data_IF_401071034037
#
_entry.id   IF_401071034037
#
_cell.length_a   1.000
_cell.length_b   1.000
_cell.length_c   1.000
_cell.angle_alpha   90.00
_cell.angle_beta   90.00
_cell.angle_gamma   90.00
#
_symmetry.space_group_name_H-M   'P 1'
#
loop_
_entity.id
_entity.type
_entity.pdbx_description
1 polymer ?
#
# COMPACT_ATOMS: atom_id res chain seq x y z
N UNK A 1 30.12 -53.42 -24.44
CA UNK A 1 30.43 -53.13 -25.87
C UNK A 1 30.90 -51.94 -24.59
N UNK A 2 32.21 -51.93 -23.90
CA UNK A 2 32.99 -51.21 -22.97
C UNK A 2 33.26 -49.58 -24.05
N UNK A 3 32.87 -48.39 -24.03
CA UNK A 3 33.65 -47.41 -24.19
C UNK A 3 35.04 -46.90 -24.11
N UNK A 4 35.61 -47.50 -25.00
CA UNK A 4 36.65 -46.97 -25.23
C UNK A 4 37.40 -45.41 -24.52
N UNK A 5 38.54 -45.27 -23.53
CA UNK A 5 38.85 -44.00 -23.06
C UNK A 5 38.55 -42.66 -23.97
N UNK A 6 37.47 -42.06 -23.30
CA UNK A 6 37.90 -40.78 -23.86
C UNK A 6 39.15 -40.19 -23.80
N UNK A 7 39.82 -39.59 -24.23
CA UNK A 7 41.53 -38.71 -23.90
C UNK A 7 41.58 -37.53 -22.70
N UNK A 8 40.45 -37.11 -22.87
CA UNK A 8 40.43 -36.17 -21.22
C UNK A 8 39.09 -36.18 -20.59
N UNK A 9 39.87 -37.03 -18.87
CA UNK A 9 39.13 -36.98 -17.84
C UNK A 9 37.79 -35.72 -17.49
N UNK A 10 38.64 -35.21 -17.61
CA UNK A 10 37.58 -33.48 -17.07
C UNK A 10 36.22 -33.42 -17.74
N UNK A 11 36.67 -33.64 -19.54
CA UNK A 11 35.35 -33.44 -20.30
C UNK A 11 34.79 -34.58 -20.02
N UNK A 12 35.05 -36.09 -20.02
CA UNK A 12 33.99 -36.58 -19.54
C UNK A 12 33.14 -37.11 -17.97
N UNK A 13 33.85 -36.06 -17.01
CA UNK A 13 32.81 -35.78 -15.76
C UNK A 13 31.85 -34.57 -16.22
N UNK A 14 32.39 -33.66 -16.64
CA UNK A 14 31.19 -32.82 -17.06
C UNK A 14 30.26 -32.78 -17.87
N UNK A 15 30.36 -33.79 -18.63
CA UNK A 15 29.34 -34.68 -19.65
C UNK A 15 28.46 -36.10 -18.98
N UNK A 16 29.05 -36.69 -17.76
CA UNK A 16 29.10 -37.79 -17.56
C UNK A 16 27.08 -37.59 -17.22
N UNK A 17 26.71 -36.02 -16.28
CA UNK A 17 25.23 -36.20 -15.96
C UNK A 17 24.40 -36.05 -17.19
N UNK A 18 24.58 -35.78 -18.44
CA UNK A 18 24.12 -35.92 -19.83
C UNK A 18 24.59 -37.19 -20.71
N UNK A 19 25.82 -38.06 -20.40
CA UNK A 19 25.35 -39.08 -20.98
C UNK A 19 24.50 -40.29 -20.50
N UNK A 20 23.34 -40.24 -20.96
CA UNK A 20 22.20 -41.41 -20.35
C UNK A 20 22.79 -42.76 -21.33
N UNK A 21 22.46 -43.73 -20.46
CA UNK A 21 22.97 -44.91 -20.47
C UNK A 21 22.02 -45.96 -22.07
N UNK A 22 22.30 -46.78 -22.72
CA UNK A 22 21.55 -46.65 -24.32
C UNK A 22 20.00 -47.47 -23.66
N UNK A 23 19.79 -48.12 -22.41
CA UNK A 23 18.69 -48.45 -22.00
C UNK A 23 17.63 -47.57 -21.24
N UNK A 24 18.22 -46.34 -20.56
CA UNK A 24 17.29 -45.63 -19.99
C UNK A 24 17.38 -44.80 -21.14
N UNK A 25 17.71 -44.49 -22.27
CA UNK A 25 17.33 -43.36 -23.82
C UNK A 25 16.38 -44.28 -23.96
N UNK A 26 16.56 -45.72 -24.20
CA UNK A 26 15.39 -46.34 -24.89
C UNK A 26 13.81 -46.15 -24.02
N UNK A 27 14.41 -46.34 -22.55
CA UNK A 27 12.87 -46.08 -21.59
C UNK A 27 12.19 -44.79 -21.69
N UNK A 28 13.70 -43.58 -22.07
CA UNK A 28 12.60 -42.17 -21.56
C UNK A 28 11.97 -42.13 -23.10
N UNK A 29 12.38 -42.81 -24.40
CA UNK A 29 11.71 -42.32 -25.47
C UNK A 29 10.79 -43.10 -25.57
N UNK A 30 10.69 -44.54 -25.04
CA UNK A 30 9.10 -45.16 -24.86
C UNK A 30 8.42 -44.58 -23.92
N UNK A 31 8.21 -43.99 -22.94
CA UNK A 31 7.55 -42.99 -21.89
C UNK A 31 7.36 -41.56 -22.80
N UNK A 32 7.99 -40.72 -23.47
CA UNK A 32 7.75 -39.86 -24.36
C UNK A 32 6.68 -40.30 -25.21
N UNK A 33 6.66 -41.59 -25.66
CA UNK A 33 6.00 -41.85 -26.83
C UNK A 33 4.47 -42.02 -26.46
N UNK A 34 4.87 -43.21 -25.27
CA UNK A 34 2.91 -43.10 -24.54
C UNK A 34 2.99 -41.90 -24.16
N UNK A 35 3.49 -40.81 -23.65
CA UNK A 35 3.04 -40.28 -23.19
C UNK A 35 2.91 -38.48 -24.31
N UNK A 36 3.15 -38.87 -26.11
CA UNK A 36 2.38 -38.06 -27.11
C UNK A 36 0.72 -39.09 -27.48
N UNK A 37 1.48 -40.38 -27.25
CA UNK A 37 0.11 -41.42 -27.73
C UNK A 37 -1.17 -40.95 -26.92
N UNK A 38 -1.04 -40.41 -25.49
CA UNK A 38 -2.03 -40.20 -24.91
C UNK A 38 -2.45 -38.99 -25.18
N UNK A 39 -1.75 -37.60 -25.78
CA UNK A 39 -2.08 -35.98 -25.60
C UNK A 39 -2.66 -36.21 -26.83
N UNK A 40 -2.46 -37.11 -27.80
CA UNK A 40 -2.79 -37.09 -29.36
C UNK A 40 -3.94 -37.84 -29.63
N UNK A 41 -5.29 -37.48 -29.13
CA UNK A 41 -6.32 -38.63 -29.72
C UNK A 41 -5.99 -39.63 -31.17
N UNK A 42 -5.31 -40.21 -31.01
CA UNK A 42 -4.88 -41.36 -32.28
C UNK A 42 -6.02 -42.00 -31.96
N UNK A 43 -6.78 -42.02 -33.34
CA UNK A 43 -7.96 -43.27 -33.81
C UNK A 43 -7.12 -44.61 -33.42
N UNK A 44 -7.65 -45.64 -32.88
CA UNK A 44 -6.45 -47.08 -32.44
C UNK A 44 -5.50 -47.23 -33.33
N UNK A 45 -5.59 -47.21 -34.70
CA UNK A 45 -4.66 -48.11 -35.17
C UNK A 45 -3.86 -47.17 -36.22
N UNK A 46 -3.20 -45.95 -35.82
CA UNK A 46 -2.62 -44.54 -36.33
C UNK A 46 -1.23 -44.78 -35.40
N UNK A 47 -0.01 -45.42 -35.58
CA UNK A 47 1.25 -45.08 -35.32
C UNK A 47 1.59 -43.94 -35.43
N UNK A 48 2.17 -43.40 -34.27
CA UNK A 48 2.75 -41.78 -34.76
C UNK A 48 4.20 -41.50 -35.23
N UNK A 49 3.61 -41.20 -36.28
CA UNK A 49 4.42 -41.54 -37.78
C UNK A 49 4.92 -39.54 -37.67
N UNK A 50 6.31 -39.03 -38.24
CA UNK A 50 5.97 -37.76 -38.56
C UNK A 50 5.14 -37.08 -39.13
N UNK A 51 4.51 -37.52 -40.08
CA UNK A 51 3.42 -36.88 -41.20
C UNK A 51 2.11 -36.69 -39.89
N UNK A 52 1.82 -37.21 -39.07
CA UNK A 52 0.82 -37.44 -38.54
C UNK A 52 1.05 -35.88 -37.29
N UNK A 53 2.01 -35.32 -37.11
CA UNK A 53 2.41 -34.58 -36.40
C UNK A 53 1.69 -33.07 -36.83
N UNK A 54 1.51 -32.77 -37.96
CA UNK A 54 1.52 -31.62 -38.26
C UNK A 54 -0.41 -30.98 -38.11
N UNK A 55 -1.30 -32.64 -38.22
CA UNK A 55 -2.76 -32.19 -38.34
C UNK A 55 -3.52 -32.29 -37.94
N UNK A 56 -2.92 -33.47 -35.87
CA UNK A 56 -4.35 -33.32 -35.23
C UNK A 56 -4.04 -32.02 -34.40
N UNK A 57 -5.54 -31.97 -34.23
CA UNK A 57 -6.07 -31.03 -33.58
C UNK A 57 -6.29 -31.04 -31.63
N UNK A 58 -5.16 -30.68 -31.48
CA UNK A 58 -4.85 -31.29 -29.82
C UNK A 58 -6.16 -30.63 -29.08
N UNK A 59 -7.01 -31.74 -28.75
CA UNK A 59 -8.32 -31.11 -28.03
C UNK A 59 -7.85 -31.40 -26.91
N UNK A 60 -7.90 -30.21 -26.27
CA UNK A 60 -7.00 -30.03 -24.61
C UNK A 60 -7.17 -30.68 -23.71
N UNK A 61 -7.06 -31.77 -23.21
CA UNK A 61 -6.84 -32.12 -22.00
C UNK A 61 -6.16 -31.36 -21.30
N UNK A 62 -7.33 -30.74 -19.77
CA UNK A 62 -7.01 -30.74 -18.99
C UNK A 62 -5.39 -31.77 -18.77
N UNK A 63 -4.34 -30.80 -19.09
CA UNK A 63 -2.82 -31.42 -18.07
C UNK A 63 -3.04 -32.02 -17.00
N UNK A 64 -2.69 -33.01 -16.31
CA UNK A 64 -2.04 -32.48 -15.15
C UNK A 64 -1.42 -31.54 -14.94
N UNK A 65 -1.34 -30.28 -14.98
CA UNK A 65 -0.81 -29.39 -14.75
C UNK A 65 0.16 -29.27 -13.53
N UNK A 66 0.02 -30.29 -12.55
CA UNK A 66 0.71 -30.49 -11.29
C UNK A 66 2.29 -30.69 -11.42
N UNK A 67 2.54 -31.49 -12.99
CA UNK A 67 4.33 -31.74 -13.13
C UNK A 67 4.93 -30.78 -13.86
N UNK A 68 4.46 -29.99 -14.18
CA UNK A 68 5.46 -28.82 -14.88
C UNK A 68 5.51 -27.46 -14.29
N UNK A 69 6.59 -27.70 -13.35
CA UNK A 69 6.94 -25.98 -12.09
C UNK A 69 7.88 -25.19 -13.20
N UNK A 70 7.81 -23.86 -12.96
CA UNK A 70 8.77 -22.83 -13.27
C UNK A 70 8.36 -22.36 -14.86
N UNK A 71 9.49 -21.97 -15.20
CA UNK A 71 9.62 -21.35 -16.43
C UNK A 71 8.68 -21.96 -17.72
N UNK A 72 8.32 -23.05 -17.50
CA UNK A 72 7.94 -23.86 -18.67
C UNK A 72 6.03 -23.58 -18.54
N UNK A 73 5.64 -23.50 -17.20
CA UNK A 73 4.64 -23.43 -16.60
C UNK A 73 4.46 -21.71 -17.27
N UNK A 74 5.19 -20.83 -17.06
CA UNK A 74 4.89 -19.47 -16.84
C UNK A 74 4.97 -19.30 -18.98
N UNK A 75 5.86 -19.49 -19.34
CA UNK A 75 5.28 -20.25 -20.79
C UNK A 75 4.35 -20.29 -21.58
N UNK A 76 3.80 -21.30 -20.71
CA UNK A 76 2.23 -22.11 -21.46
C UNK A 76 1.30 -20.59 -20.66
N UNK A 77 1.19 -20.55 -19.96
CA UNK A 77 0.79 -19.36 -19.29
C UNK A 77 0.53 -17.92 -20.37
N UNK A 78 1.47 -17.80 -20.73
CA UNK A 78 2.26 -16.70 -21.54
C UNK A 78 1.21 -16.72 -22.71
N UNK A 79 1.66 -17.62 -23.78
CA UNK A 79 1.03 -18.41 -24.87
C UNK A 79 -0.47 -18.39 -24.26
N UNK A 80 -1.46 -18.85 -23.56
CA UNK A 80 -2.88 -18.67 -23.31
C UNK A 80 -3.09 -17.57 -23.22
N UNK A 81 -2.51 -16.45 -22.53
CA UNK A 81 -2.62 -15.10 -22.49
C UNK A 81 -2.70 -14.46 -23.33
N UNK A 82 -1.85 -14.75 -24.86
CA UNK A 82 -1.70 -14.01 -25.73
C UNK A 82 -2.48 -14.47 -26.57
N UNK A 83 -2.59 -15.54 -26.94
CA UNK A 83 -4.11 -16.54 -27.31
C UNK A 83 -5.55 -15.45 -27.03
N UNK A 84 -5.48 -15.37 -25.97
CA UNK A 84 -7.16 -14.56 -25.35
C UNK A 84 -6.56 -13.33 -25.98
N UNK A 85 -5.45 -12.66 -25.55
CA UNK A 85 -5.83 -11.24 -26.01
C UNK A 85 -5.78 -11.15 -28.06
N UNK A 86 -5.30 -11.55 -28.58
CA UNK A 86 -5.92 -11.99 -29.63
C UNK A 86 -6.92 -11.88 -30.02
N UNK A 87 -8.13 -12.94 -29.66
CA UNK A 87 -8.98 -13.73 -29.69
C UNK A 87 -9.72 -11.88 -28.95
N UNK A 88 -9.38 -11.24 -28.57
CA UNK A 88 -10.24 -10.03 -27.57
C UNK A 88 -10.11 -8.75 -28.86
N UNK A 89 -8.83 -8.83 -29.47
CA UNK A 89 -8.43 -8.09 -30.72
C UNK A 89 -9.08 -8.23 -31.24
N UNK A 90 -9.50 -9.49 -31.95
CA UNK A 90 -9.95 -9.79 -33.30
C UNK A 90 -11.60 -9.84 -32.98
N UNK A 91 -12.39 -9.50 -31.61
CA UNK A 91 -13.55 -9.41 -31.03
C UNK A 91 -13.65 -7.63 -31.36
N UNK A 92 -12.61 -6.81 -30.97
CA UNK A 92 -12.66 -5.27 -30.84
C UNK A 92 -12.96 -5.48 -32.31
N UNK A 93 -12.01 -5.67 -33.57
CA UNK A 93 -11.63 -4.92 -34.66
C UNK A 93 -13.32 -5.27 -35.09
N UNK A 94 -13.94 -6.50 -34.87
CA UNK A 94 -14.97 -7.06 -35.77
C UNK A 94 -16.05 -6.03 -35.41
N UNK A 95 -16.36 -5.63 -34.21
CA UNK A 95 -16.94 -4.31 -32.84
C UNK A 95 -16.69 -2.95 -33.92
N UNK A 96 -15.14 -3.15 -33.86
CA UNK A 96 -15.28 -1.53 -34.88
C UNK A 96 -15.07 -1.53 -36.17
N UNK A 97 -15.50 -2.48 -36.89
CA UNK A 97 -16.14 -2.57 -38.26
C UNK A 97 -17.51 -2.35 -38.60
N UNK A 98 -18.12 -2.88 -37.78
CA UNK A 98 -19.37 -3.08 -37.25
C UNK A 98 -20.08 -1.85 -36.76
N UNK A 99 -19.43 -0.95 -35.99
CA UNK A 99 -20.00 0.64 -35.60
C UNK A 99 -19.33 1.68 -36.90
N UNK A 100 -18.59 0.60 -38.00
CA UNK A 100 -17.85 1.70 -39.24
C UNK A 100 -18.06 1.28 -40.13
N UNK A 101 -19.94 0.73 -40.59
CA UNK A 101 -20.12 -0.25 -41.97
C UNK A 101 -20.28 0.94 -43.55
N UNK A 102 -20.03 2.29 -43.40
CA UNK A 102 -19.65 3.24 -44.21
C UNK A 102 -18.27 3.36 -44.42
N UNK A 103 -17.85 2.75 -45.47
CA UNK A 103 -16.41 2.83 -45.88
C UNK A 103 -16.12 4.12 -46.86
N UNK A 104 -15.94 5.08 -45.80
CA UNK A 104 -14.97 6.72 -46.31
C UNK A 104 -13.24 6.09 -46.19
N UNK A 105 -12.53 5.67 -46.34
CA UNK A 105 -10.97 5.83 -46.09
C UNK A 105 -11.06 6.77 -47.00
N UNK A 106 -11.23 7.98 -46.35
CA UNK A 106 -10.77 9.23 -46.32
C UNK A 106 -9.23 9.56 -46.25
N UNK A 107 -8.44 9.05 -47.34
CA UNK A 107 -7.04 9.88 -47.46
C UNK A 107 -7.14 10.97 -47.45
N UNK A 108 -7.15 11.48 -46.07
CA UNK A 108 -7.01 13.06 -46.29
C UNK A 108 -5.25 13.87 -46.14
N UNK A 109 -5.49 13.85 -47.45
CA UNK A 109 -3.95 14.72 -47.59
C UNK A 109 -4.54 15.91 -46.81
N UNK A 110 -3.34 16.24 -46.36
CA UNK A 110 -3.57 18.04 -45.90
C UNK A 110 -4.50 19.15 -44.94
N UNK A 111 -3.90 18.59 -43.68
CA UNK A 111 -3.95 20.06 -42.77
C UNK A 111 -3.70 19.52 -40.96
N UNK A 112 -2.37 19.59 -40.71
CA UNK A 112 -1.45 19.37 -39.69
C UNK A 112 -1.85 20.02 -38.58
N UNK A 113 -3.64 20.26 -38.33
CA UNK A 113 -4.13 21.07 -36.89
C UNK A 113 -5.39 20.19 -36.27
N UNK A 114 -5.62 19.29 -37.00
CA UNK A 114 -7.01 18.73 -36.60
C UNK A 114 -6.53 17.10 -35.53
N UNK A 115 -5.46 16.92 -35.40
CA UNK A 115 -4.98 15.32 -34.15
C UNK A 115 -5.59 15.79 -32.74
N UNK A 116 -5.09 17.39 -32.72
CA UNK A 116 -5.49 17.32 -31.00
C UNK A 116 -6.49 17.60 -30.61
N UNK A 117 -7.68 17.74 -31.30
CA UNK A 117 -9.03 18.05 -30.74
C UNK A 117 -9.53 16.72 -30.35
N UNK A 118 -9.40 15.71 -31.58
CA UNK A 118 -9.77 14.07 -31.64
C UNK A 118 -8.71 13.43 -30.62
N UNK A 119 -8.17 13.76 -30.35
CA UNK A 119 -7.23 13.36 -29.04
C UNK A 119 -7.75 13.67 -27.68
N UNK A 120 -8.02 14.79 -27.55
CA UNK A 120 -8.56 15.38 -26.46
C UNK A 120 -10.37 14.82 -26.18
N UNK A 121 -10.68 14.31 -26.98
CA UNK A 121 -11.94 13.71 -26.70
C UNK A 121 -11.92 12.51 -26.43
N UNK A 122 -10.69 11.80 -27.28
CA UNK A 122 -10.52 10.59 -26.74
C UNK A 122 -10.07 10.61 -25.18
N UNK A 123 -9.04 11.24 -25.16
CA UNK A 123 -8.79 11.61 -23.79
C UNK A 123 -9.69 11.87 -22.55
N UNK A 124 -11.12 13.00 -22.98
CA UNK A 124 -12.27 12.40 -22.18
C UNK A 124 -13.01 11.36 -22.02
N UNK A 125 -12.97 10.63 -22.86
CA UNK A 125 -13.77 9.89 -23.42
C UNK A 125 -12.84 8.14 -22.12
N UNK A 126 -11.52 8.25 -22.43
CA UNK A 126 -10.96 7.60 -21.66
C UNK A 126 -10.93 7.57 -19.95
N UNK A 127 -11.33 9.30 -20.05
CA UNK A 127 -11.05 9.63 -18.42
C UNK A 127 -12.79 9.31 -17.91
N UNK A 128 -13.63 9.23 -18.91
CA UNK A 128 -15.04 9.16 -18.23
C UNK A 128 -14.97 7.19 -18.40
N UNK A 129 -14.29 6.58 -19.01
CA UNK A 129 -14.54 5.28 -18.80
C UNK A 129 -13.89 4.80 -17.74
N UNK A 130 -12.54 5.56 -17.02
CA UNK A 130 -11.85 4.80 -15.75
C UNK A 130 -13.36 5.36 -14.59
N UNK A 131 -13.40 6.64 -14.55
CA UNK A 131 -14.68 7.15 -13.74
C UNK A 131 -15.93 6.07 -13.83
N UNK A 132 -16.68 5.78 -14.73
CA UNK A 132 -17.18 4.52 -14.99
C UNK A 132 -16.67 2.82 -14.75
N UNK A 133 -15.66 2.61 -14.44
CA UNK A 133 -15.07 1.52 -13.99
C UNK A 133 -14.79 1.44 -12.21
N UNK A 134 -14.15 2.55 -11.87
CA UNK A 134 -14.37 3.00 -10.72
C UNK A 134 -15.94 3.04 -9.79
N UNK A 135 -16.68 3.32 -10.58
CA UNK A 135 -18.17 3.54 -9.81
C UNK A 135 -18.62 1.88 -10.12
N UNK A 136 -18.67 1.20 -11.44
CA UNK A 136 -18.84 -0.28 -11.67
C UNK A 136 -17.74 -1.17 -10.43
N UNK A 137 -16.50 -1.08 -10.19
CA UNK A 137 -16.04 -1.61 -8.80
C UNK A 137 -16.30 -1.41 -7.48
N UNK A 138 -16.71 -0.34 -7.23
CA UNK A 138 -17.93 0.46 -5.75
C UNK A 138 -18.64 -0.35 -5.50
N UNK A 139 -19.83 -0.16 -6.91
CA UNK A 139 -20.89 -0.99 -6.79
C UNK A 139 -20.93 -2.60 -6.54
N UNK A 140 -20.09 -3.35 -7.51
CA UNK A 140 -19.78 -4.36 -7.51
C UNK A 140 -19.50 -5.25 -5.64
N UNK A 141 -18.44 -4.04 -5.05
CA UNK A 141 -17.56 -4.05 -3.73
C UNK A 141 -19.47 -3.79 -3.07
N UNK A 142 -19.97 -2.92 -2.90
CA UNK A 142 -21.20 -2.87 -2.66
C UNK A 142 -21.97 -4.25 -2.31
N UNK A 143 -22.37 -4.40 -3.70
CA UNK A 143 -22.87 -5.79 -4.14
C UNK A 143 -22.91 -7.10 -3.70
N UNK A 144 -21.30 -7.15 -3.57
CA UNK A 144 -20.82 -8.26 -2.70
C UNK A 144 -20.48 -8.41 -1.20
N UNK A 145 -20.57 -6.29 -0.97
CA UNK A 145 -20.83 -6.32 0.44
C UNK A 145 -22.53 -7.00 1.30
N UNK A 146 -23.37 -6.44 0.42
CA UNK A 146 -24.82 -6.90 0.62
C UNK A 146 -25.06 -8.00 0.63
N UNK A 147 -24.31 -8.59 -0.56
CA UNK A 147 -24.64 -10.29 -0.37
C UNK A 147 -24.07 -10.91 0.87
N UNK A 148 -22.83 -10.34 1.27
CA UNK A 148 -22.28 -10.83 2.39
C UNK A 148 -22.97 -10.91 4.03
N UNK A 149 -23.34 -9.60 3.71
CA UNK A 149 -24.54 -9.05 5.38
C UNK A 149 -25.82 -9.67 4.76
N UNK A 150 -26.45 -9.59 3.90
CA UNK A 150 -28.03 -10.72 3.55
C UNK A 150 -27.39 -12.07 4.12
N UNK A 151 -26.63 -12.18 3.88
CA UNK A 151 -26.36 -14.30 4.16
C UNK A 151 -25.88 -14.23 6.31
N UNK A 152 -25.68 -13.19 6.52
CA UNK A 152 -24.47 -13.58 7.81
C UNK A 152 -25.91 -12.63 9.14
N UNK A 153 -26.26 -13.29 9.94
CA UNK A 153 -26.95 -13.07 10.95
C UNK A 153 -26.12 -11.63 11.43
N UNK A 154 -27.18 -10.95 12.26
CA UNK A 154 -26.89 -9.20 12.63
C UNK A 154 -26.03 -9.85 13.48
N UNK A 155 -26.28 -10.84 14.56
CA UNK A 155 -25.49 -11.11 15.65
C UNK A 155 -24.33 -11.71 15.92
N UNK A 156 -24.29 -12.29 14.33
CA UNK A 156 -22.67 -12.93 14.20
C UNK A 156 -21.86 -11.51 13.86
N UNK A 157 -22.08 -10.78 13.07
CA UNK A 157 -21.51 -9.25 12.61
C UNK A 157 -21.06 -8.84 14.08
N UNK A 158 -22.12 -8.65 14.78
CA UNK A 158 -21.97 -8.00 16.22
C UNK A 158 -20.91 -8.37 16.77
N UNK A 159 -20.65 -10.19 17.56
CA UNK A 159 -19.82 -11.16 17.43
C UNK A 159 -18.13 -10.64 16.74
N UNK A 160 -18.15 -10.50 15.50
CA UNK A 160 -16.92 -10.06 14.86
C UNK A 160 -16.31 -9.01 14.93
N UNK A 161 -17.56 -7.95 15.28
CA UNK A 161 -16.87 -6.60 15.59
C UNK A 161 -16.29 -6.29 17.11
N UNK A 162 -17.03 -7.07 17.37
CA UNK A 162 -17.06 -6.74 19.34
C UNK A 162 -16.00 -7.52 20.16
N UNK A 163 -15.80 -8.64 19.65
CA UNK A 163 -15.61 -10.04 19.90
C UNK A 163 -16.33 -10.62 20.88
N UNK A 164 -16.06 -11.98 21.22
CA UNK A 164 -16.66 -12.44 21.90
C UNK A 164 -16.55 -12.12 23.52
N UNK A 165 -18.08 -11.90 24.02
CA UNK A 165 -17.96 -11.29 25.54
C UNK A 165 -17.55 -12.37 26.42
N UNK A 166 -16.63 -12.01 27.33
CA UNK A 166 -16.29 -12.88 28.27
C UNK A 166 -17.23 -13.65 29.02
N UNK A 167 -17.16 -14.52 29.16
CA UNK A 167 -18.53 -15.37 30.07
C UNK A 167 -18.20 -14.84 31.67
N UNK A 168 -19.64 -14.23 32.13
CA UNK A 168 -19.29 -13.11 33.29
C UNK A 168 -18.99 -14.66 34.77
N UNK A 169 -17.61 -14.07 35.30
CA UNK A 169 -17.54 -15.02 36.77
C UNK A 169 -18.89 -14.59 37.45
N UNK A 170 -19.27 -15.85 37.84
CA UNK A 170 -20.50 -15.61 38.87
C UNK A 170 -19.61 -15.78 40.22
N UNK A 171 -19.64 -14.61 40.55
CA UNK A 171 -20.26 -14.49 42.16
C UNK A 171 -19.48 -13.17 42.83
N UNK A 172 -20.68 -12.85 43.37
CA UNK A 172 -20.67 -12.06 44.76
C UNK A 172 -20.39 -10.40 44.69
N UNK A 173 -21.28 -9.77 44.67
CA UNK A 173 -21.79 -8.45 46.31
C UNK A 173 -20.87 -7.64 45.68
N UNK A 174 -20.95 -6.72 45.01
CA UNK A 174 -21.08 -4.95 44.86
C UNK A 174 -22.01 -4.40 44.12
N UNK A 175 -23.34 -4.86 44.18
CA UNK A 175 -24.41 -4.44 42.81
C UNK A 175 -25.09 -3.59 43.61
N UNK A 176 -25.42 -2.51 43.94
CA UNK A 176 -26.69 -1.41 44.50
C UNK A 176 -26.13 -0.03 43.50
N UNK A 177 -24.50 0.20 43.70
CA UNK A 177 -24.80 1.90 43.12
C UNK A 177 -24.32 1.51 41.44
N UNK A 178 -24.25 0.28 41.17
CA UNK A 178 -23.72 0.30 39.26
C UNK A 178 -25.44 0.22 38.75
N UNK A 179 -26.10 -0.38 39.61
CA UNK A 179 -27.80 -0.98 39.35
C UNK A 179 -28.25 0.02 39.44
N UNK A 180 -28.65 1.02 39.91
CA UNK A 180 -29.07 2.55 40.11
C UNK A 180 -28.79 3.40 38.67
N UNK A 181 -26.87 3.77 39.01
CA UNK A 181 -26.57 4.03 37.73
C UNK A 181 -27.20 4.20 36.38
N UNK A 182 -27.23 2.66 36.03
CA UNK A 182 -27.76 2.06 34.77
C UNK A 182 -29.48 2.41 34.77
N UNK A 183 -29.97 2.25 35.82
CA UNK A 183 -31.61 2.63 35.90
C UNK A 183 -31.29 3.72 35.56
N UNK A 184 -30.77 4.75 35.96
CA UNK A 184 -30.46 6.10 35.47
C UNK A 184 -30.83 6.98 33.89
N UNK A 185 -29.67 5.96 33.54
CA UNK A 185 -28.77 6.29 32.03
C UNK A 185 -30.33 5.90 31.37
N UNK A 186 -31.36 4.21 32.15
CA UNK A 186 -32.32 3.52 31.36
C UNK A 186 -33.23 4.79 31.47
N UNK A 187 -33.78 5.80 32.43
CA UNK A 187 -35.14 6.39 32.02
C UNK A 187 -34.80 7.37 31.82
N UNK A 188 -32.95 7.87 31.49
CA UNK A 188 -32.73 8.97 30.73
C UNK A 188 -32.95 9.02 29.08
N UNK A 189 -32.52 7.67 28.74
CA UNK A 189 -32.95 7.04 27.43
C UNK A 189 -34.93 6.91 27.16
N UNK A 190 -35.36 6.57 27.67
CA UNK A 190 -36.76 6.89 28.03
C UNK A 190 -37.28 7.88 27.89
N UNK A 191 -37.11 8.85 28.36
CA UNK A 191 -37.54 10.26 28.32
C UNK A 191 -36.67 10.66 27.38
N UNK A 192 -35.40 10.65 26.51
CA UNK A 192 -35.15 11.08 25.25
C UNK A 192 -35.99 10.44 24.26
N UNK A 193 -36.63 8.85 24.13
CA UNK A 193 -37.17 8.66 23.07
C UNK A 193 -38.61 8.86 23.16
N UNK A 194 -38.84 9.41 24.12
CA UNK A 194 -40.60 9.75 24.44
C UNK A 194 -40.41 11.15 23.93
N UNK A 195 -39.80 12.17 24.30
CA UNK A 195 -39.22 13.61 23.35
C UNK A 195 -39.00 13.36 21.91
N UNK A 196 -38.23 12.46 21.52
CA UNK A 196 -38.14 12.48 20.03
C UNK A 196 -39.78 12.26 19.08
N UNK A 197 -40.20 10.68 19.80
CA UNK A 197 -41.79 10.32 19.32
C UNK A 197 -42.61 11.80 19.47
N UNK A 198 -42.62 12.35 20.63
CA UNK A 198 -43.44 13.70 21.01
C UNK A 198 -42.75 14.07 19.77
N UNK A 199 -41.86 14.57 19.40
CA UNK A 199 -41.66 15.22 18.05
C UNK A 199 -41.97 15.39 16.87
N UNK A 200 -41.92 13.88 16.76
CA UNK A 200 -42.24 13.15 15.11
C UNK A 200 -43.96 13.77 14.95
N UNK A 201 -44.40 13.32 16.08
CA UNK A 201 -45.92 12.99 16.13
C UNK A 201 -46.23 14.21 16.09
N UNK A 202 -45.89 15.79 16.79
CA UNK A 202 -46.06 16.96 16.17
C UNK A 202 -45.62 17.48 15.14
N UNK A 203 -44.38 16.80 14.29
CA UNK A 203 -44.05 17.22 12.89
C UNK A 203 -45.51 16.63 11.94
N UNK A 204 -45.60 15.35 12.17
CA UNK A 204 -46.53 14.76 11.32
C UNK A 204 -48.21 15.28 11.45
N UNK A 205 -48.44 15.89 12.26
CA UNK A 205 -49.53 16.61 12.30
C UNK A 205 -49.35 18.14 11.74
N UNK A 206 -48.68 18.63 12.25
CA UNK A 206 -48.08 19.99 10.99
C UNK A 206 -48.05 19.12 9.48
N UNK A 207 -47.52 18.13 8.91
CA UNK A 207 -47.21 18.01 7.44
C UNK A 207 -48.67 17.28 7.08
N UNK A 208 -50.34 16.81 7.99
CA UNK A 208 -51.24 16.32 7.89
C UNK A 208 -52.15 17.90 7.95
N UNK A 209 -51.64 18.60 8.35
CA UNK A 209 -52.30 20.53 8.21
C UNK A 209 -52.02 20.92 7.35
N UNK A 210 -50.58 20.64 6.84
CA UNK A 210 -50.30 20.83 5.28
C UNK A 210 -50.86 20.60 4.38
N UNK A 211 -50.83 19.24 4.16
CA UNK A 211 -51.86 18.52 3.18
C UNK A 211 -53.04 19.25 2.94
N UNK A 212 -53.59 19.67 3.71
CA UNK A 212 -55.43 19.80 3.69
C UNK A 212 -55.78 21.53 2.85
N UNK A 213 -54.49 21.98 2.78
CA UNK A 213 -55.03 22.97 2.02
C UNK A 213 -54.38 23.17 0.57
N UNK A 214 -54.75 23.48 -0.44
CA UNK A 214 -53.80 24.03 -2.12
C UNK A 214 -53.11 22.45 -2.71
N UNK A 215 -54.34 22.31 -3.34
CA UNK A 215 -53.52 21.44 -3.88
C UNK A 215 -54.59 20.84 -4.89
N UNK A 216 -54.42 21.96 -6.60
CA UNK A 216 -54.73 21.22 -7.98
C UNK A 216 -53.37 22.32 -8.58
N UNK A 217 -53.28 23.36 -8.29
CA UNK A 217 -52.57 24.14 -9.41
C UNK A 217 -51.34 25.08 -9.09
N UNK A 218 -50.84 24.73 -7.67
CA UNK A 218 -49.10 25.30 -7.32
C UNK A 218 -48.14 24.20 -7.05
N UNK A 219 -48.53 22.78 -7.88
CA UNK A 219 -47.90 21.80 -7.75
C UNK A 219 -46.73 21.60 -8.26
N UNK A 220 -46.26 22.08 -9.13
CA UNK A 220 -44.91 21.93 -10.26
C UNK A 220 -43.74 23.39 -9.41
N UNK A 221 -43.85 23.89 -9.79
CA UNK A 221 -43.28 25.22 -9.43
C UNK A 221 -42.93 25.14 -7.77
N UNK A 222 -43.45 24.74 -7.36
CA UNK A 222 -43.62 24.56 -5.61
C UNK A 222 -42.90 23.27 -5.38
N UNK A 223 -42.87 22.08 -6.31
CA UNK A 223 -41.58 21.40 -5.93
C UNK A 223 -40.18 21.46 -6.78
N UNK A 224 -40.11 22.26 -7.76
CA UNK A 224 -39.30 22.44 -8.07
C UNK A 224 -38.05 23.54 -7.35
N UNK A 225 -39.07 24.64 -6.70
CA UNK A 225 -38.44 25.09 -5.57
C UNK A 225 -37.95 25.05 -4.54
N UNK A 226 -38.87 23.80 -4.08
CA UNK A 226 -38.40 22.71 -2.47
C UNK A 226 -37.34 22.28 -3.38
N UNK A 227 -36.91 21.51 -4.49
CA UNK A 227 -35.66 20.57 -4.76
C UNK A 227 -34.77 21.56 -4.82
N UNK A 228 -35.02 22.50 -5.37
CA UNK A 228 -33.63 23.79 -5.32
C UNK A 228 -33.34 23.56 -3.78
N UNK A 229 -34.44 23.96 -3.19
CA UNK A 229 -33.82 24.22 -1.98
C UNK A 229 -33.13 23.24 -0.91
N UNK A 230 -33.78 21.89 -1.40
CA UNK A 230 -33.30 20.64 -0.43
C UNK A 230 -31.89 20.64 -1.53
N UNK A 231 -31.81 20.36 -2.74
CA UNK A 231 -30.36 20.80 -3.29
C UNK A 231 -29.31 22.05 -2.42
N UNK A 232 -29.93 22.95 -2.76
CA UNK A 232 -29.15 23.72 -2.02
C UNK A 232 -28.54 23.92 -0.32
N UNK A 233 -29.77 22.83 0.52
CA UNK A 233 -29.80 22.72 1.62
C UNK A 233 -28.62 21.51 1.90
N UNK A 234 -28.36 20.56 1.09
CA UNK A 234 -27.53 19.22 0.65
C UNK A 234 -26.05 19.71 0.63
N UNK A 235 -25.94 21.01 -0.61
CA UNK A 235 -24.85 21.25 -0.85
C UNK A 235 -24.05 21.94 0.12
N UNK A 236 -24.81 22.93 1.20
CA UNK A 236 -24.33 23.72 2.68
C UNK A 236 -24.13 22.45 3.07
N UNK A 237 -24.87 21.52 3.74
CA UNK A 237 -24.60 20.69 4.61
C UNK A 237 -23.41 19.67 4.17
N UNK A 238 -22.89 19.49 2.44
CA UNK A 238 -21.46 18.85 2.68
C UNK A 238 -20.42 19.87 2.75
N UNK A 239 -20.81 21.65 2.49
CA UNK A 239 -19.88 21.98 2.67
C UNK A 239 -19.38 22.22 3.63
N UNK A 240 -20.71 22.33 4.47
CA UNK A 240 -20.15 22.50 6.38
C UNK A 240 -19.56 21.57 6.79
N UNK A 241 -19.90 20.10 6.00
CA UNK A 241 -19.30 19.23 6.51
C UNK A 241 -17.81 18.92 6.15
N UNK A 242 -17.58 19.17 5.18
CA UNK A 242 -16.56 19.47 4.41
C UNK A 242 -15.19 20.62 5.22
N UNK A 243 -15.84 21.38 5.44
CA UNK A 243 -15.64 22.88 6.21
C UNK A 243 -14.89 22.20 7.66
N UNK A 244 -15.81 21.05 8.31
CA UNK A 244 -16.06 20.85 9.42
C UNK A 244 -14.73 19.68 9.53
N UNK A 245 -14.53 18.56 8.11
CA UNK A 245 -13.32 18.04 8.18
C UNK A 245 -12.18 18.70 7.98
N UNK A 246 -12.13 20.03 6.80
CA UNK A 246 -10.88 20.88 6.59
C UNK A 246 -10.64 21.27 7.91
N UNK A 247 -11.52 21.57 8.65
CA UNK A 247 -11.45 22.13 10.23
C UNK A 247 -10.36 21.42 11.00
N UNK A 248 -10.99 20.05 10.87
CA UNK A 248 -10.43 19.15 11.87
C UNK A 248 -8.77 18.86 11.37
N UNK A 249 -8.69 19.00 9.88
CA UNK A 249 -7.19 18.93 9.30
C UNK A 249 -6.17 20.14 9.33
N UNK A 250 -6.93 21.46 9.53
CA UNK A 250 -6.48 22.44 9.56
C UNK A 250 -6.44 23.15 10.86
N UNK A 251 -6.52 22.57 12.22
CA UNK A 251 -6.69 22.92 13.18
C UNK A 251 -5.59 22.45 13.76
N UNK A 252 -4.43 22.06 13.11
CA UNK A 252 -2.98 21.49 13.10
C UNK A 252 -2.56 22.29 12.30
N UNK A 253 -2.69 23.13 11.57
CA UNK A 253 -2.12 23.91 10.45
C UNK A 253 -2.39 25.63 10.16
N UNK A 254 -3.16 26.32 11.91
CA UNK A 254 -3.38 27.83 11.65
C UNK A 254 -2.17 27.74 13.01
N UNK A 255 -1.18 27.89 12.38
CA UNK A 255 0.16 28.97 13.16
C UNK A 255 0.99 28.68 11.83
N UNK A 256 1.93 29.96 11.18
CA UNK A 256 2.27 30.58 10.41
C UNK A 256 1.46 31.03 8.80
N UNK A 257 0.51 32.28 9.15
CA UNK A 257 0.34 32.84 8.25
C UNK A 257 1.75 33.58 8.55
N UNK A 258 2.84 34.25 7.76
CA UNK A 258 2.96 34.86 6.44
C UNK A 258 4.01 34.56 5.59
N UNK A 259 4.08 34.65 4.54
CA UNK A 259 4.78 35.25 3.56
C UNK A 259 4.86 34.07 2.19
N UNK A 260 3.97 34.67 1.47
CA UNK A 260 3.77 34.83 -0.42
C UNK A 260 4.64 35.13 -1.17
N UNK A 261 5.18 34.34 -1.42
CA UNK A 261 5.61 34.31 -3.22
C UNK A 261 6.18 33.35 -3.98
N UNK A 262 5.41 33.17 -4.72
CA UNK A 262 6.60 32.02 -6.32
C UNK A 262 7.21 31.13 -6.32
N UNK A 263 6.36 30.20 -6.78
CA UNK A 263 6.71 28.41 -7.00
C UNK A 263 7.24 29.16 -8.36
N UNK A 264 8.56 29.21 -8.13
CA UNK A 264 9.82 29.21 -9.16
C UNK A 264 10.75 28.30 -8.83
N UNK A 265 11.08 26.89 -9.59
CA UNK A 265 12.04 25.93 -9.73
C UNK A 265 13.26 26.52 -8.19
N UNK A 266 13.15 25.71 -7.78
CA UNK A 266 14.59 25.69 -6.88
C UNK A 266 15.25 24.47 -6.21
N UNK A 267 16.51 24.68 -7.00
CA UNK A 267 18.08 23.88 -6.81
C UNK A 267 17.79 23.88 -4.94
N UNK A 268 18.59 22.55 -4.33
CA UNK A 268 18.58 22.24 -3.29
C UNK A 268 19.82 23.60 -2.46
N UNK A 269 19.02 24.93 -1.80
CA UNK A 269 19.40 25.07 -0.98
C UNK A 269 20.40 25.06 -0.06
N UNK A 270 21.55 25.14 -0.42
CA UNK A 270 22.65 25.12 0.28
C UNK A 270 22.65 25.85 1.84
N UNK A 271 21.83 25.15 2.49
CA UNK A 271 22.39 25.88 4.14
C UNK A 271 23.29 26.44 4.76
N UNK A 272 23.60 27.74 4.70
CA UNK A 272 24.77 28.27 4.91
C UNK A 272 25.32 27.79 6.26
N UNK A 273 26.45 27.61 6.90
CA UNK A 273 26.50 27.09 7.85
C UNK A 273 26.14 28.29 9.45
N UNK A 274 26.07 29.65 8.74
CA UNK A 274 25.64 30.59 10.15
C UNK A 274 24.01 30.24 10.10
N UNK A 275 22.97 29.73 8.86
CA UNK A 275 21.53 29.37 9.48
C UNK A 275 21.58 27.99 10.58
N UNK A 276 22.45 27.09 10.42
CA UNK A 276 22.42 25.79 10.94
C UNK A 276 23.08 26.32 12.33
N UNK A 277 23.94 27.01 12.16
CA UNK A 277 24.56 27.84 13.92
C UNK A 277 23.51 28.68 14.88
N UNK A 278 22.02 29.37 13.95
CA UNK A 278 21.18 30.16 14.60
C UNK A 278 20.30 29.07 14.96
N UNK A 279 19.93 27.96 14.34
CA UNK A 279 19.29 27.03 14.21
C UNK A 279 19.32 26.68 15.87
N UNK A 280 20.84 26.01 15.94
CA UNK A 280 21.10 25.02 16.67
C UNK A 280 21.39 26.19 18.11
N UNK A 281 21.72 27.49 18.08
CA UNK A 281 21.47 28.80 19.14
C UNK A 281 19.20 28.78 19.57
N UNK A 282 18.66 28.55 18.88
CA UNK A 282 17.17 28.79 18.52
C UNK A 282 17.08 27.14 20.22
N UNK A 283 17.66 25.86 19.50
CA UNK A 283 17.31 24.80 20.50
C UNK A 283 17.99 24.73 21.46
N UNK A 284 19.08 25.37 21.70
CA UNK A 284 19.87 25.67 23.11
C UNK A 284 19.16 26.41 23.78
N UNK A 285 18.30 27.48 23.30
CA UNK A 285 17.70 28.26 23.81
C UNK A 285 15.83 27.73 24.32
N UNK A 286 15.63 27.09 23.62
CA UNK A 286 14.87 26.53 23.95
C UNK A 286 14.59 25.55 25.24
N UNK A 287 16.30 24.63 25.09
CA UNK A 287 16.49 23.39 25.93
C UNK A 287 16.39 24.05 27.29
N UNK A 288 17.47 25.48 27.19
CA UNK A 288 17.39 26.01 28.86
C UNK A 288 16.34 26.18 29.39
N UNK A 289 15.60 26.81 28.72
CA UNK A 289 14.12 27.20 29.51
C UNK A 289 13.15 25.63 29.62
N UNK A 290 12.90 24.92 28.57
CA UNK A 290 12.65 23.90 28.89
C UNK A 290 13.13 23.25 31.06
N UNK A 291 14.56 23.47 30.76
CA UNK A 291 15.10 22.96 31.88
C UNK A 291 14.60 23.39 33.08
N UNK A 292 14.50 24.84 32.48
CA UNK A 292 14.61 26.27 33.81
C UNK A 292 12.71 25.70 34.41
N UNK A 293 11.90 25.69 33.12
CA UNK A 293 10.63 25.21 33.27
C UNK A 293 10.53 24.03 34.90
N UNK A 294 11.60 22.69 34.17
CA UNK A 294 11.19 21.83 34.92
C UNK A 294 11.80 22.04 36.46
N UNK A 295 13.28 22.39 36.17
CA UNK A 295 13.78 22.89 37.57
C UNK A 295 12.78 24.12 38.61
N UNK A 296 11.87 24.54 38.18
CA UNK A 296 10.79 25.77 38.36
C UNK A 296 9.56 25.42 38.92
N UNK A 297 9.65 23.46 39.49
CA UNK A 297 8.49 23.38 40.28
C UNK A 297 8.38 24.20 41.42
N UNK A 298 6.98 24.48 41.25
CA UNK A 298 7.39 25.24 42.17
C UNK A 298 6.88 24.35 44.00
N UNK A 299 8.27 24.57 44.69
CA UNK A 299 8.08 23.93 45.90
C UNK A 299 6.46 24.35 46.74
N UNK A 300 6.16 23.17 46.99
CA UNK A 300 4.57 23.52 48.00
C UNK A 300 5.04 23.68 49.06
N UNK A 301 5.42 25.53 49.59
CA UNK A 301 5.55 26.10 51.03
C UNK A 301 4.53 27.00 50.48
N UNK A 302 3.14 25.92 51.62
CA UNK A 302 2.18 26.41 52.19
C UNK A 302 1.13 25.88 53.33
N UNK A 303 1.72 26.20 54.48
CA UNK A 303 1.31 26.15 55.71
C UNK A 303 1.69 24.91 56.72
N UNK A 304 1.82 24.86 58.01
CA UNK A 304 0.76 26.07 58.85
C UNK A 304 1.35 26.80 59.70
N UNK A 305 1.28 27.99 59.76
CA UNK A 305 1.17 29.03 60.99
C UNK A 305 0.49 28.91 62.26
N UNK A 306 1.09 28.86 63.02
CA UNK A 306 0.77 28.93 64.48
C UNK A 306 -1.22 29.09 64.46
N UNK A 307 -1.34 28.02 64.96
CA UNK A 307 -2.82 28.09 66.20
C UNK A 307 -2.20 27.52 67.26
N UNK A 308 -1.92 28.62 68.05
CA UNK A 308 -0.81 29.02 69.35
C UNK A 308 -3.22 28.75 70.26
N UNK A 309 -3.36 27.61 70.48
CA UNK A 309 -4.37 27.41 71.43
C UNK A 309 -3.96 26.54 72.96
N UNK A 310 -3.57 27.27 74.08
CA UNK A 310 -3.62 26.65 75.11
C UNK A 310 -4.57 25.75 75.40
N UNK A 311 -4.73 24.95 75.76
CA UNK A 311 -5.32 23.93 77.07
C UNK A 311 -4.14 23.01 77.45
N UNK A 312 -4.82 22.74 78.88
CA UNK A 312 -3.82 22.31 79.90
C UNK A 312 -4.10 20.82 80.19
N UNK A 313 -3.68 19.58 80.00
CA UNK A 313 -3.63 18.57 81.05
C UNK A 313 -4.68 17.52 81.61
N UNK A 314 -4.65 16.40 80.90
CA UNK A 314 -5.48 15.76 81.81
C UNK A 314 -6.10 15.53 82.85
N UNK A 315 -7.39 14.95 82.47
CA UNK A 315 -8.14 13.97 83.43
C UNK A 315 -9.20 13.21 82.55
N UNK A 316 -9.51 11.84 82.52
CA UNK A 316 -10.86 11.04 82.79
C UNK A 316 -11.74 11.54 81.45
N UNK A 317 -12.42 10.85 80.91
CA UNK A 317 -13.58 10.37 80.85
C UNK A 317 -13.47 9.76 79.53
N UNK A 318 -14.75 8.82 79.73
CA UNK A 318 -14.78 7.52 78.43
C UNK A 318 -14.94 8.72 77.46
N UNK A 319 -14.60 8.50 76.15
CA UNK A 319 -15.37 9.25 75.09
C UNK A 319 -15.02 8.18 74.00
N UNK A 320 -15.98 7.58 73.17
CA UNK A 320 -15.75 6.41 71.85
C UNK A 320 -15.03 7.40 70.78
N UNK A 321 -14.06 6.88 70.58
CA UNK A 321 -13.27 6.79 69.35
C UNK A 321 -14.41 6.93 68.01
N UNK A 322 -14.85 7.66 67.77
CA UNK A 322 -15.76 7.71 66.54
C UNK A 322 -14.66 7.24 65.31
N UNK A 323 -14.64 6.34 64.95
CA UNK A 323 -13.88 5.88 63.66
C UNK A 323 -14.25 6.92 62.78
N UNK A 324 -13.71 7.67 62.09
CA UNK A 324 -13.43 8.28 61.29
C UNK A 324 -13.86 8.05 60.31
N UNK A 325 -14.78 7.92 59.03
CA UNK A 325 -14.95 6.84 57.85
C UNK A 325 -13.52 7.20 56.87
N UNK A 326 -13.33 6.07 56.43
CA UNK A 326 -12.24 6.37 55.80
C UNK A 326 -12.54 7.34 54.49
N UNK A 327 -13.72 7.47 54.09
CA UNK A 327 -14.51 8.23 53.00
C UNK A 327 -13.91 9.49 53.20
N UNK A 328 -13.99 10.10 54.83
CA UNK A 328 -13.43 11.88 54.83
C UNK A 328 -11.96 12.03 54.76
N UNK A 329 -10.95 10.76 54.76
CA UNK A 329 -10.12 10.65 54.77
C UNK A 329 -9.63 10.84 53.14
N UNK A 330 -9.97 10.18 52.22
CA UNK A 330 -9.84 10.44 50.99
C UNK A 330 -10.47 11.33 50.22
N UNK A 331 -11.64 12.11 50.73
CA UNK A 331 -12.57 13.01 49.56
C UNK A 331 -11.11 14.31 49.53
N UNK A 332 -10.28 14.66 50.51
CA UNK A 332 -9.37 15.82 49.68
C UNK A 332 -8.73 15.46 48.68
N UNK A 333 -8.12 13.94 48.45
CA UNK A 333 -7.23 13.40 47.34
C UNK A 333 -8.26 13.20 46.06
N UNK A 334 -9.49 13.10 46.08
CA UNK A 334 -10.55 12.77 44.90
C UNK A 334 -10.10 13.56 43.91
N UNK A 335 -9.91 14.98 44.10
CA UNK A 335 -9.94 15.67 42.66
C UNK A 335 -8.49 15.65 42.42
N UNK A 336 -7.20 14.96 42.84
CA UNK A 336 -5.84 15.02 42.65
C UNK A 336 -5.95 13.52 41.70
N UNK A 337 -6.70 12.23 42.39
CA UNK A 337 -6.80 11.21 42.07
C UNK A 337 -7.14 11.30 40.40
N UNK A 338 -8.74 12.23 40.08
CA UNK A 338 -8.97 12.39 39.22
C UNK A 338 -8.42 13.15 38.07
N UNK A 339 -7.67 13.65 38.44
CA UNK A 339 -6.87 14.53 37.27
C UNK A 339 -6.05 13.65 37.00
N UNK A 340 -5.03 13.05 38.01
CA UNK A 340 -3.84 11.99 37.56
C UNK A 340 -4.45 10.90 36.48
N UNK A 341 -6.29 10.20 36.71
CA UNK A 341 -6.91 9.08 36.28
C UNK A 341 -6.48 9.97 34.50
N UNK A 342 -6.95 11.51 34.47
CA UNK A 342 -7.55 12.01 33.21
C UNK A 342 -6.31 12.12 32.41
N UNK A 343 -5.13 12.61 32.50
CA UNK A 343 -3.64 12.61 32.39
C UNK A 343 -3.40 10.56 31.66
N UNK A 344 -3.36 9.68 32.78
CA UNK A 344 -2.87 8.71 32.18
C UNK A 344 -3.94 7.96 31.37
N UNK A 345 -5.52 8.79 31.40
CA UNK A 345 -5.91 8.68 29.79
C UNK A 345 -5.79 9.29 28.86
N UNK A 346 -5.12 10.28 28.88
CA UNK A 346 -5.03 11.03 27.85
C UNK A 346 -3.24 10.56 27.39
N UNK A 347 -2.75 10.15 28.31
CA UNK A 347 -1.41 9.54 28.03
C UNK A 347 -1.50 8.10 27.10
N UNK A 348 -2.45 7.43 27.45
CA UNK A 348 -2.50 6.41 26.87
C UNK A 348 -3.26 6.50 25.67
N UNK A 349 -3.97 7.41 25.41
CA UNK A 349 -4.34 8.20 24.05
C UNK A 349 -3.38 8.41 22.92
N UNK A 350 -2.47 9.17 23.86
CA UNK A 350 -1.24 9.64 22.47
C UNK A 350 -0.47 8.22 22.39
N UNK A 351 -0.08 7.70 23.56
CA UNK A 351 0.62 6.58 22.94
C UNK A 351 0.45 5.56 21.73
N UNK A 352 -1.45 5.36 22.22
CA UNK A 352 -2.10 4.40 21.43
C UNK A 352 -1.98 5.10 19.73
N UNK A 353 -2.36 6.71 19.28
CA UNK A 353 -2.15 7.47 18.22
C UNK A 353 -0.48 7.21 17.80
N UNK A 354 0.65 7.67 18.55
CA UNK A 354 1.83 7.12 17.89
C UNK A 354 2.07 6.13 17.32
N UNK A 355 1.80 4.40 18.09
CA UNK A 355 1.83 3.62 17.78
C UNK A 355 1.11 3.19 16.59
N UNK A 356 -0.14 3.77 16.18
CA UNK A 356 -1.07 3.94 14.71
C UNK A 356 0.15 4.44 13.84
N UNK A 357 0.32 5.68 13.59
CA UNK A 357 1.28 6.55 13.05
C UNK A 357 2.03 6.01 12.49
N UNK A 358 3.12 5.42 13.60
CA UNK A 358 4.02 4.28 13.58
C UNK A 358 4.30 3.28 12.34
N UNK A 359 2.94 2.36 12.94
CA UNK A 359 2.85 1.19 12.12
C UNK A 359 2.08 1.68 10.55
N UNK A 360 1.39 3.04 10.50
CA UNK A 360 1.13 3.93 9.21
C UNK A 360 2.51 4.03 8.14
N UNK A 361 3.55 4.50 9.12
CA UNK A 361 4.64 5.25 8.54
C UNK A 361 5.35 3.73 7.58
N UNK A 362 5.60 2.57 8.98
CA UNK A 362 5.92 1.32 8.36
C UNK A 362 5.58 1.04 7.58
N UNK A 363 4.04 0.30 7.30
CA UNK A 363 3.23 -0.02 5.70
C UNK A 363 3.59 1.15 4.56
N UNK A 364 3.74 2.36 4.81
CA UNK A 364 4.36 3.25 4.00
C UNK A 364 5.48 2.99 3.38
N UNK A 365 6.64 2.87 4.85
CA UNK A 365 7.92 2.69 4.20
C UNK A 365 8.26 1.07 3.25
N UNK A 366 7.77 0.31 3.87
CA UNK A 366 7.49 -1.52 3.22
C UNK A 366 6.84 -1.49 1.66
N UNK A 367 5.47 -0.19 1.45
CA UNK A 367 5.16 -0.61 0.22
C UNK A 367 6.39 0.80 -1.00
N UNK A 368 6.96 1.57 -0.33
CA UNK A 368 7.74 2.26 -0.94
C UNK A 368 9.29 1.38 -1.21
N UNK A 369 9.84 0.77 -0.42
CA UNK A 369 10.66 -0.25 -0.33
C UNK A 369 10.58 -1.38 -1.27
N UNK A 370 9.54 -1.82 -1.07
CA UNK A 370 8.67 -3.21 -2.50
C UNK A 370 8.75 -2.40 -3.53
N UNK A 371 8.04 -1.74 -3.91
CA UNK A 371 8.17 -0.25 -5.20
C UNK A 371 9.15 -0.72 -5.90
N UNK A 372 10.47 -0.33 -4.99
CA UNK A 372 12.09 0.50 -5.58
C UNK A 372 12.18 -1.33 -5.44
N UNK A 373 12.32 -1.88 -5.17
CA UNK A 373 12.53 -3.29 -5.02
C UNK A 373 11.99 -3.79 -6.81
N UNK A 374 10.83 -3.68 -6.75
CA UNK A 374 10.74 -4.19 -8.33
C UNK A 374 10.99 -3.02 -9.22
N UNK A 375 11.15 -2.00 -9.48
CA UNK A 375 11.74 -1.07 -10.56
C UNK A 375 13.26 -1.26 -10.51
N UNK A 376 13.96 -1.69 -9.33
CA UNK A 376 15.23 -1.66 -9.18
C UNK A 376 15.60 -3.39 -10.14
N UNK A 377 16.42 -3.22 -10.94
CA UNK A 377 17.29 -4.34 -11.43
C UNK A 377 18.28 -4.73 -10.85
N UNK A 378 18.35 -4.19 -9.60
CA UNK A 378 19.56 -4.21 -9.04
C UNK A 378 19.64 -5.32 -7.72
N UNK A 379 18.22 -5.39 -6.98
CA UNK A 379 17.68 -6.18 -6.24
C UNK A 379 16.82 -7.13 -6.66
N UNK A 380 16.93 -8.96 -5.62
CA UNK A 380 16.03 -9.30 -6.61
C UNK A 380 14.54 -9.07 -5.84
N UNK A 381 13.49 -9.32 -6.64
CA UNK A 381 11.99 -9.23 -6.62
C UNK A 381 11.71 -9.86 -5.15
N UNK A 382 10.80 -8.47 -4.18
CA UNK A 382 10.94 -8.91 -3.06
C UNK A 382 11.54 -8.84 -1.87
N UNK A 383 13.01 -8.28 -2.16
CA UNK A 383 13.70 -7.68 -1.33
C UNK A 383 13.08 -6.57 -0.07
N UNK A 384 12.80 -6.62 1.07
CA UNK A 384 11.97 -5.75 1.73
C UNK A 384 12.90 -5.40 2.89
N UNK A 385 14.12 -6.08 2.96
CA UNK A 385 14.98 -5.50 4.39
C UNK A 385 16.01 -4.38 3.39
N UNK A 386 16.27 -3.90 3.98
CA UNK A 386 17.43 -3.10 3.59
C UNK A 386 19.17 -3.85 3.73
N UNK A 387 19.32 -4.98 4.49
CA UNK A 387 20.44 -5.54 4.50
C UNK A 387 20.46 -6.44 2.63
N UNK A 388 19.22 -6.87 2.27
CA UNK A 388 19.47 -7.09 1.04
C UNK A 388 19.51 -6.51 -0.06
N UNK A 389 19.65 -5.23 0.23
CA UNK A 389 19.85 -3.54 -0.44
C UNK A 389 21.25 -3.79 -0.82
N UNK A 390 21.78 -3.84 0.70
CA UNK A 390 23.44 -3.39 1.24
C UNK A 390 24.08 -4.57 0.40
N UNK A 391 23.79 -5.73 0.34
CA UNK A 391 24.52 -6.96 -0.24
C UNK A 391 24.92 -6.80 -1.62
N UNK A 392 22.79 -6.52 -2.70
CA UNK A 392 23.10 -6.67 -3.56
C UNK A 392 23.92 -5.19 -4.32
N UNK A 393 23.82 -4.48 -3.76
CA UNK A 393 24.92 -3.12 -3.81
C UNK A 393 26.25 -3.54 -3.85
N UNK A 394 27.15 -3.97 -2.94
CA UNK A 394 28.37 -4.81 -2.77
C UNK A 394 28.44 -5.60 -4.04
N UNK A 395 27.74 -6.67 -4.18
CA UNK A 395 27.95 -7.30 -5.06
C UNK A 395 27.79 -7.08 -6.14
N UNK A 396 27.18 -5.86 -7.04
CA UNK A 396 27.18 -4.70 -8.02
C UNK A 396 28.43 -4.34 -8.19
N UNK A 397 28.93 -3.79 -6.98
CA UNK A 397 30.03 -3.02 -6.77
C UNK A 397 31.17 -3.98 -7.19
N UNK A 398 31.41 -5.27 -6.70
CA UNK A 398 32.29 -5.96 -7.13
C UNK A 398 32.38 -6.54 -9.08
N UNK A 399 31.24 -6.66 -9.28
CA UNK A 399 30.91 -6.97 -10.68
C UNK A 399 31.37 -6.19 -11.89
N UNK A 400 31.33 -4.52 -11.26
CA UNK A 400 31.91 -3.67 -12.04
C UNK A 400 33.29 -3.64 -12.03
N UNK A 401 33.84 -3.83 -10.75
CA UNK A 401 35.25 -3.78 -10.91
C UNK A 401 35.69 -4.74 -11.35
N UNK A 402 35.17 -5.80 -11.57
CA UNK A 402 36.08 -7.18 -11.98
C UNK A 402 35.94 -6.43 -13.61
N UNK A 403 34.61 -6.35 -14.21
CA UNK A 403 34.53 -5.84 -15.54
C UNK A 403 35.39 -4.71 -15.92
N UNK A 404 35.21 -4.10 -15.26
CA UNK A 404 36.57 -2.81 -15.74
C UNK A 404 37.84 -3.41 -15.46
N UNK A 405 37.92 -4.21 -14.21
CA UNK A 405 39.63 -5.10 -14.54
C UNK A 405 40.19 -5.46 -15.74
N UNK A 406 38.49 -6.50 -16.26
CA UNK A 406 38.98 -7.19 -17.78
C UNK A 406 39.17 -6.27 -19.09
N UNK A 407 38.50 -5.00 -18.85
CA UNK A 407 38.41 -3.88 -19.90
C UNK A 407 39.58 -3.48 -19.79
N UNK A 408 40.27 -3.16 -18.67
CA UNK A 408 41.60 -2.42 -18.59
C UNK A 408 43.06 -3.92 -19.27
N UNK A 409 42.86 -5.10 -18.80
CA UNK A 409 43.72 -6.20 -19.07
C UNK A 409 43.39 -5.77 -20.81
N UNK A 410 42.14 -6.13 -21.35
CA UNK A 410 42.14 -6.16 -22.80
C UNK A 410 42.72 -5.20 -23.46
N UNK A 411 43.00 -3.60 -22.78
CA UNK A 411 42.96 -2.66 -23.11
C UNK A 411 44.73 -2.70 -23.01
N UNK A 412 45.21 -3.20 -21.74
CA UNK A 412 46.60 -3.78 -22.33
C UNK A 412 47.25 -4.29 -23.06
N UNK A 413 46.60 -5.15 -23.55
CA UNK A 413 47.07 -6.46 -24.52
C UNK A 413 47.36 -5.52 -25.79
N UNK A 414 45.88 -5.20 -26.14
CA UNK A 414 46.03 -4.39 -27.08
C UNK A 414 47.04 -2.80 -27.59
N UNK A 415 47.38 -2.52 -26.45
CA UNK A 415 48.27 -1.47 -26.60
C UNK A 415 49.41 -2.07 -26.52
N UNK A 416 50.00 -3.09 -25.93
CA UNK A 416 51.19 -3.52 -26.00
C UNK A 416 51.13 -4.74 -27.50
N UNK A 417 50.33 -5.09 -28.02
CA UNK A 417 50.26 -5.54 -29.84
C UNK A 417 50.28 -4.51 -30.42
N UNK A 418 49.94 -2.99 -30.28
CA UNK A 418 50.20 -1.72 -30.99
C UNK A 418 51.73 -1.77 -30.96
N UNK A 419 52.17 -1.52 -29.59
CA UNK A 419 53.55 -1.44 -29.36
C UNK A 419 54.54 -2.04 -30.07
N UNK A 420 53.94 -3.49 -30.17
CA UNK A 420 55.11 -4.83 -30.73
C UNK A 420 54.85 -4.16 -32.29
N UNK A 421 53.68 -4.29 -32.85
CA UNK A 421 53.36 -4.00 -34.37
C UNK A 421 54.26 -2.59 -34.88
N UNK A 422 54.19 -1.49 -34.09
CA UNK A 422 55.14 -0.09 -33.86
C UNK A 422 56.70 -0.41 -34.43
N UNK A 423 57.42 -1.17 -33.26
CA UNK A 423 58.70 -1.75 -33.15
C UNK A 423 58.89 -2.19 -34.95
N UNK A 424 57.72 -3.27 -34.87
CA UNK A 424 57.94 -3.93 -36.25
C UNK A 424 58.30 -3.31 -37.05
N UNK A 425 57.44 -2.27 -37.39
CA UNK A 425 57.43 -1.65 -38.49
C UNK A 425 58.56 -0.48 -38.75
N UNK A 426 59.45 -0.22 -37.39
CA UNK A 426 60.29 0.51 -37.46
C UNK A 426 61.94 -0.20 -37.84
N UNK A 427 61.74 -1.62 -37.45
CA UNK A 427 62.80 -2.49 -38.13
C UNK A 427 62.74 -2.70 -39.50
N UNK A 428 61.81 -2.35 -40.33
CA UNK A 428 61.51 -2.61 -42.54
C UNK A 428 62.79 -1.55 -42.72
N UNK A 429 62.85 -0.28 -42.84
CA UNK A 429 63.86 0.19 -43.23
C UNK A 429 65.10 -0.18 -43.12
N UNK A 430 65.67 -0.82 -42.02
CA UNK A 430 66.47 -1.48 -41.44
C UNK A 430 66.97 -2.61 -42.69
N UNK A 431 65.49 -3.59 -42.39
CA UNK A 431 65.75 -4.96 -43.55
C UNK A 431 65.97 -4.62 -44.68
N UNK A 432 65.28 -3.34 -44.98
CA UNK A 432 65.74 -2.70 -46.32
C UNK A 432 67.12 -2.17 -46.22
N UNK A 433 67.09 -1.45 -46.03
CA UNK A 433 68.83 -1.26 -46.39
C UNK A 433 69.85 -2.52 -46.44
N UNK A 434 70.25 -3.61 -45.52
CA UNK A 434 70.49 -4.50 -45.63
C UNK A 434 70.32 -5.46 -46.65
N UNK A 435 69.18 -4.91 -47.40
CA UNK A 435 69.10 -5.70 -48.70
C UNK A 435 69.43 -4.88 -49.74
N UNK A 436 69.21 -3.86 -49.77
CA UNK A 436 69.87 -3.18 -50.75
C UNK A 436 71.52 -2.72 -50.80
N UNK A 437 71.92 -3.10 -49.80
CA UNK A 437 73.50 -3.30 -49.51
C UNK A 437 73.78 -4.87 -50.29
N UNK A 438 73.07 -5.74 -49.57
CA UNK A 438 73.25 -7.75 -50.54
C UNK A 438 73.48 -7.30 -52.21
N UNK A 439 72.23 -6.79 -52.79
CA UNK A 439 72.37 -6.09 -53.83
C UNK A 439 73.24 -5.95 -54.75
N UNK A 440 74.40 -5.03 -54.05
CA UNK A 440 75.72 -4.07 -54.32
C UNK A 440 76.64 -4.52 -54.23
N UNK A 441 76.77 -5.92 -54.06
CA UNK A 441 78.00 -6.54 -54.10
C UNK A 441 77.80 -7.64 -54.40
#
# INVERSE_FOLDING_TARGET
MELTACPEPKLSEALAPFIKSRQEVSAIRQALHAQLESQLCLEKDNHLTISNLGNTEVKNPAYDRNGLSGVRQAYINALEANRAAQAKLEALKIEVQELNPSGTVHQRSGSESLPTAHLMLLLRQRERMRRLKVLKGAYNEIEQQASRNASIHLDDLVEDSIGTQPLLPTTQATGSEKLAEVEEIVLDLKKATLKTKRKLDLMKVDDEAAVGRDHTESSQDAKLYALKQAHTFMVKWVEDRLASISQVGLAHQETEEDHTTLMGEEKPRICEAKEIQSMYQSYLDARQRLVQAVGSSPSQSAGPADVSTRQRETSLLQHTVAKVPPSVVVLPYVRALSSYKQEAAALQEQSSFARRQLATSDDAAARLLKRLADESHLVQYGALSGQDWRNAAADMGQTDKDLISEYLELGNTSATEASRTLVNIGEIPKALELMAKSTAS
#
